data_IF_240323093614
#
_entry.id   IF_240323093614
#
_cell.length_a   1.000
_cell.length_b   1.000
_cell.length_c   1.000
_cell.angle_alpha   90.00
_cell.angle_beta   90.00
_cell.angle_gamma   90.00
#
_symmetry.space_group_name_H-M   'P 1'
#
loop_
_entity.id
_entity.type
_entity.pdbx_description
1 polymer ?
#
# COMPACT_ATOMS: atom_id res chain seq x y z
N UNK A 1 8.30 30.15 -11.42
CA UNK A 1 8.83 29.14 -12.56
C UNK A 1 8.39 27.94 -12.57
N UNK A 2 6.94 27.26 -12.82
CA UNK A 2 6.74 26.49 -12.40
C UNK A 2 7.39 24.83 -12.81
N UNK A 3 8.30 24.54 -11.49
CA UNK A 3 8.88 22.88 -11.71
C UNK A 3 7.94 21.76 -12.06
N UNK A 4 8.45 21.73 -13.72
CA UNK A 4 7.21 20.33 -14.10
C UNK A 4 7.71 19.43 -13.12
N UNK A 5 7.92 18.79 -12.41
CA UNK A 5 7.99 17.16 -11.87
C UNK A 5 7.75 16.46 -13.07
N UNK A 6 9.11 15.81 -13.17
CA UNK A 6 8.99 14.57 -14.28
C UNK A 6 7.88 13.85 -14.07
N UNK A 7 7.13 13.86 -15.87
CA UNK A 7 6.34 12.51 -15.82
C UNK A 7 6.87 11.48 -15.37
N UNK A 8 6.24 10.39 -14.17
CA UNK A 8 6.71 9.24 -13.91
C UNK A 8 7.19 8.50 -15.04
N UNK A 9 6.33 8.49 -15.78
CA UNK A 9 6.22 7.32 -17.13
C UNK A 9 7.83 7.73 -17.81
N UNK A 10 8.11 9.01 -17.95
CA UNK A 10 9.32 9.09 -18.23
C UNK A 10 10.47 8.70 -17.47
N UNK A 11 10.35 8.83 -15.80
CA UNK A 11 11.77 8.43 -15.21
C UNK A 11 11.50 7.18 -14.92
N UNK A 12 10.27 6.42 -15.41
CA UNK A 12 10.61 4.57 -15.81
C UNK A 12 11.25 4.48 -16.78
N UNK A 13 10.82 4.96 -17.80
CA UNK A 13 11.65 4.67 -18.94
C UNK A 13 13.47 4.51 -19.47
N UNK A 14 13.14 6.06 -18.28
CA UNK A 14 14.63 6.19 -18.40
C UNK A 14 15.47 5.64 -16.86
N UNK A 15 14.78 5.20 -16.01
CA UNK A 15 15.90 4.03 -15.38
C UNK A 15 15.80 3.00 -15.89
N UNK A 16 14.39 2.04 -16.57
CA UNK A 16 14.50 0.72 -17.61
C UNK A 16 16.07 1.24 -18.54
N UNK A 17 16.25 2.18 -18.96
CA UNK A 17 17.35 2.32 -19.55
C UNK A 17 18.66 2.18 -18.74
N UNK A 18 18.66 2.17 -17.32
CA UNK A 18 20.07 1.92 -16.88
C UNK A 18 20.27 2.95 -15.96
N UNK A 19 19.47 4.23 -15.99
CA UNK A 19 19.80 5.48 -15.83
C UNK A 19 19.59 5.67 -13.99
N UNK A 20 21.02 5.82 -13.44
CA UNK A 20 20.90 5.78 -11.82
C UNK A 20 20.56 7.17 -11.57
N UNK A 21 19.68 8.19 -12.54
CA UNK A 21 20.07 9.07 -11.58
C UNK A 21 18.18 9.25 -11.67
N UNK A 22 17.22 8.60 -12.48
CA UNK A 22 16.07 8.45 -12.49
C UNK A 22 15.75 7.57 -11.55
N UNK A 23 16.31 6.24 -11.07
CA UNK A 23 16.64 5.53 -9.89
C UNK A 23 16.03 6.52 -8.87
N UNK A 24 16.86 7.50 -8.45
CA UNK A 24 17.16 8.26 -7.17
C UNK A 24 15.25 9.33 -7.22
N UNK A 25 15.18 9.72 -8.91
CA UNK A 25 14.18 10.83 -9.05
C UNK A 25 12.63 9.49 -8.58
N UNK A 26 12.83 8.36 -8.88
CA UNK A 26 11.49 7.64 -8.94
C UNK A 26 11.49 6.90 -7.44
N UNK A 27 12.63 6.68 -6.48
CA UNK A 27 12.91 6.57 -5.39
C UNK A 27 12.13 7.81 -4.17
N UNK A 28 12.92 9.29 -5.17
CA UNK A 28 12.16 10.21 -4.33
C UNK A 28 10.64 10.47 -4.33
N UNK A 29 9.85 10.07 -5.75
CA UNK A 29 8.60 10.28 -6.08
C UNK A 29 7.75 8.93 -4.90
N UNK A 30 8.66 8.06 -5.02
CA UNK A 30 8.00 6.82 -4.15
C UNK A 30 7.87 6.93 -2.83
N UNK A 31 9.07 7.67 -2.41
CA UNK A 31 8.77 8.34 -0.61
C UNK A 31 8.13 9.42 -0.18
N UNK A 32 7.77 10.05 -1.03
CA UNK A 32 6.56 11.18 -1.16
C UNK A 32 5.00 10.53 -0.87
N UNK A 33 4.70 10.49 -2.24
CA UNK A 33 3.86 8.93 -1.82
C UNK A 33 3.57 8.53 -0.84
N UNK A 34 4.60 7.51 -0.92
CA UNK A 34 4.63 6.82 0.52
C UNK A 34 4.12 7.32 1.74
N UNK A 35 4.90 8.23 2.04
CA UNK A 35 4.98 9.11 3.28
C UNK A 35 3.69 10.03 3.04
N UNK A 36 3.21 10.58 2.05
CA UNK A 36 1.35 10.77 1.99
C UNK A 36 0.73 10.41 2.68
N UNK A 37 0.27 9.00 2.15
CA UNK A 37 -0.29 7.80 2.35
C UNK A 37 -0.27 7.99 3.96
N UNK A 38 0.99 7.48 4.63
CA UNK A 38 0.95 7.01 6.08
C UNK A 38 0.12 8.49 6.59
N UNK A 39 1.09 9.61 6.38
CA UNK A 39 0.72 11.02 7.12
C UNK A 39 -1.39 11.19 6.90
N UNK A 40 -2.13 10.66 6.00
CA UNK A 40 -3.42 10.38 6.16
C UNK A 40 -3.86 9.44 6.78
N UNK A 41 -2.89 8.54 6.44
CA UNK A 41 -3.97 7.34 7.46
C UNK A 41 -3.58 7.23 9.00
N UNK A 42 -2.38 8.31 9.21
CA UNK A 42 -2.38 8.60 10.83
C UNK A 42 -3.34 9.76 11.34
N UNK A 43 -3.55 10.72 10.33
CA UNK A 43 -4.56 11.69 10.69
C UNK A 43 -6.30 10.95 10.68
N UNK A 44 -6.63 9.73 10.01
CA UNK A 44 -7.56 9.25 9.97
C UNK A 44 -7.93 8.68 10.98
N UNK A 45 -6.60 7.77 11.16
CA UNK A 45 -6.53 6.76 12.94
C UNK A 45 -6.49 7.70 13.98
N UNK A 46 -6.29 8.76 14.07
CA UNK A 46 -6.16 9.67 14.89
C UNK A 46 -7.21 10.47 15.70
N UNK A 47 -8.29 10.96 14.61
CA UNK A 47 -9.61 10.93 14.21
C UNK A 47 -10.54 10.01 14.86
N UNK A 48 -10.18 8.82 14.62
CA UNK A 48 -11.12 7.59 15.01
C UNK A 48 -10.81 6.88 16.44
N UNK A 49 -9.14 6.96 16.57
CA UNK A 49 -9.14 6.45 18.02
C UNK A 49 -8.50 7.28 19.09
N UNK A 50 -8.44 9.09 19.09
CA UNK A 50 -7.62 9.48 19.81
C UNK A 50 -6.50 9.70 19.25
N UNK A 51 -5.51 10.69 19.72
CA UNK A 51 -4.10 11.19 19.45
C UNK A 51 -2.89 10.47 20.88
N UNK A 52 -4.14 9.33 21.41
CA UNK A 52 -2.68 8.83 22.23
C UNK A 52 -3.02 7.38 22.29
N UNK A 53 -2.66 6.64 21.37
CA UNK A 53 -2.37 5.47 20.82
C UNK A 53 -1.05 5.20 20.35
N UNK A 54 -0.46 4.29 21.52
CA UNK A 54 0.64 3.55 21.22
C UNK A 54 1.27 3.52 20.00
N UNK A 55 0.37 2.89 19.29
CA UNK A 55 0.64 2.99 17.91
C UNK A 55 0.73 3.52 16.58
N UNK A 56 0.85 5.42 17.25
CA UNK A 56 0.99 5.79 16.09
C UNK A 56 2.21 6.52 16.73
N UNK A 57 3.51 6.11 17.41
CA UNK A 57 4.67 6.92 17.63
C UNK A 57 5.59 5.93 17.38
N UNK A 58 5.37 4.49 17.44
CA UNK A 58 6.29 3.39 16.84
C UNK A 58 6.26 3.58 15.28
N UNK A 59 4.84 3.99 14.44
CA UNK A 59 4.62 4.25 13.51
C UNK A 59 5.66 5.10 12.58
N UNK A 60 6.22 6.41 13.38
CA UNK A 60 7.20 6.89 12.46
C UNK A 60 8.44 6.39 11.88
N UNK A 61 9.19 5.33 12.78
CA UNK A 61 10.10 4.87 12.16
C UNK A 61 9.93 3.78 11.84
N UNK A 62 8.74 2.95 11.78
CA UNK A 62 8.07 1.93 11.12
C UNK A 62 8.06 2.45 9.38
N UNK A 63 7.45 3.58 9.36
CA UNK A 63 7.11 4.24 8.48
C UNK A 63 8.22 4.73 7.17
N UNK A 64 9.44 5.34 7.65
CA UNK A 64 10.89 5.32 7.16
C UNK A 64 11.35 4.29 6.71
N UNK A 65 11.35 3.15 7.47
CA UNK A 65 11.76 1.59 7.23
C UNK A 65 11.05 1.10 6.56
N UNK A 66 9.99 1.31 6.53
CA UNK A 66 8.79 0.28 5.66
C UNK A 66 8.96 1.21 4.25
N UNK A 67 8.92 2.56 3.66
CA UNK A 67 9.10 2.81 2.77
C UNK A 67 11.03 2.70 2.19
N UNK A 68 11.85 2.77 2.98
CA UNK A 68 13.01 1.55 2.80
C UNK A 68 12.80 0.89 2.07
N UNK A 69 12.47 -0.03 2.85
CA UNK A 69 12.12 -2.06 2.46
C UNK A 69 11.27 -1.80 1.23
N UNK A 70 10.75 -0.78 1.25
CA UNK A 70 9.48 -1.04 0.06
C UNK A 70 10.24 -0.29 -1.71
N UNK A 71 11.27 0.26 -1.23
CA UNK A 71 12.58 0.61 -2.23
C UNK A 71 13.46 -0.38 -2.57
N UNK A 72 14.21 -1.14 -1.70
CA UNK A 72 14.79 -2.13 -1.90
C UNK A 72 14.04 -3.28 -2.86
N UNK A 73 12.53 -3.29 -1.88
CA UNK A 73 11.99 -4.44 -3.13
C UNK A 73 11.55 -4.39 -4.44
N UNK A 74 11.28 -3.19 -4.30
CA UNK A 74 10.98 -2.24 -5.84
C UNK A 74 12.28 -2.54 -6.67
N UNK A 75 13.36 -1.98 -6.18
CA UNK A 75 14.79 -1.94 -6.95
C UNK A 75 14.95 -3.28 -7.28
N UNK A 76 15.01 -4.03 -6.61
CA UNK A 76 15.53 -5.42 -6.44
C UNK A 76 13.78 -6.51 -7.13
N UNK A 77 12.96 -6.18 -8.01
CA UNK A 77 11.79 -6.60 -8.68
C UNK A 77 12.02 -6.41 -9.82
N UNK A 78 11.51 -7.15 -10.81
CA UNK A 78 11.64 -7.23 -12.35
C UNK A 78 11.20 -6.07 -13.04
N UNK A 79 12.31 -5.20 -13.41
CA UNK A 79 11.63 -3.71 -13.70
C UNK A 79 11.23 -3.62 -15.06
N UNK A 80 11.20 -5.04 -15.88
CA UNK A 80 10.99 -5.03 -17.62
C UNK A 80 9.10 -4.95 -17.54
N UNK A 81 8.73 -5.38 -16.09
CA UNK A 81 7.22 -5.68 -15.95
C UNK A 81 6.65 -3.78 -15.65
N UNK A 82 7.23 -3.24 -15.49
CA UNK A 82 7.00 -1.90 -15.24
C UNK A 82 6.66 -0.94 -16.45
N UNK A 83 5.36 -1.07 -17.28
CA UNK A 83 5.40 -0.32 -18.83
C UNK A 83 4.97 1.41 -18.33
N UNK A 84 3.97 1.45 -17.24
CA UNK A 84 3.27 2.95 -17.48
C UNK A 84 3.45 2.72 -15.80
N UNK A 85 2.82 3.99 -15.66
CA UNK A 85 2.58 5.00 -14.72
C UNK A 85 1.59 3.58 -13.47
N UNK A 86 0.53 2.90 -14.54
CA UNK A 86 -0.44 2.02 -13.19
C UNK A 86 0.27 1.07 -12.78
N UNK A 87 0.93 0.14 -14.31
CA UNK A 87 1.39 -0.68 -13.44
C UNK A 87 2.68 -0.13 -12.16
N UNK A 88 3.47 0.84 -12.29
CA UNK A 88 4.07 1.10 -11.30
C UNK A 88 3.48 1.54 -9.44
N UNK A 89 2.19 1.78 -9.77
CA UNK A 89 1.58 2.09 -8.67
C UNK A 89 0.60 0.67 -7.98
N UNK A 90 0.60 -0.10 -8.70
CA UNK A 90 0.10 -1.64 -8.46
C UNK A 90 1.27 -2.13 -7.52
N UNK A 91 2.69 -2.21 -8.33
CA UNK A 91 3.19 -2.73 -7.97
C UNK A 91 3.92 -2.17 -6.71
N UNK A 92 3.79 -1.30 -5.88
CA UNK A 92 3.65 -0.16 -5.35
C UNK A 92 3.10 -0.37 -4.04
N UNK A 93 1.75 -0.98 -3.92
CA UNK A 93 0.60 -1.32 -3.87
C UNK A 93 1.03 -2.53 -3.57
N UNK A 94 1.43 -3.33 -4.09
CA UNK A 94 2.06 -4.64 -3.94
C UNK A 94 2.57 -5.22 -2.92
N UNK A 95 3.90 -3.95 -3.13
CA UNK A 95 5.29 -4.20 -1.64
C UNK A 95 4.68 -3.49 -0.58
N UNK A 96 3.76 -2.64 -0.59
CA UNK A 96 3.13 -2.27 0.84
C UNK A 96 2.40 -3.16 1.55
N UNK A 97 1.52 -3.82 0.57
CA UNK A 97 0.92 -4.75 1.26
C UNK A 97 1.88 -6.25 1.90
N UNK A 98 2.94 -6.49 1.42
CA UNK A 98 3.95 -7.70 1.81
C UNK A 98 4.71 -6.92 2.73
N UNK A 99 5.21 -5.89 2.86
CA UNK A 99 5.64 -5.16 3.85
C UNK A 99 4.78 -4.97 5.80
N UNK A 100 3.28 -4.54 5.09
CA UNK A 100 2.39 -4.71 6.32
C UNK A 100 2.73 -6.00 7.09
N UNK A 101 2.36 -7.54 5.97
CA UNK A 101 2.61 -8.70 6.46
C UNK A 101 3.69 -9.10 6.99
N UNK A 102 5.02 -9.05 6.54
CA UNK A 102 5.94 -8.89 7.16
C UNK A 102 6.35 -8.58 8.82
N UNK A 103 5.71 -7.13 8.71
CA UNK A 103 5.85 -6.51 10.08
C UNK A 103 4.80 -7.28 10.61
N UNK A 104 3.56 -7.96 10.32
CA UNK A 104 2.27 -8.34 11.18
C UNK A 104 3.34 -9.55 11.91
N UNK A 105 4.29 -10.98 10.95
CA UNK A 105 4.70 -11.63 11.23
C UNK A 105 5.62 -11.14 12.15
N UNK A 106 6.43 -10.64 12.10
CA UNK A 106 7.52 -10.20 12.91
C UNK A 106 7.09 -9.67 14.14
N UNK A 107 5.99 -8.99 14.66
CA UNK A 107 5.42 -8.88 16.07
C UNK A 107 5.07 -9.73 16.69
N UNK A 108 4.39 -11.17 15.97
CA UNK A 108 3.63 -11.97 16.12
C UNK A 108 4.94 -12.73 17.19
N UNK A 109 5.74 -13.06 15.97
CA UNK A 109 7.34 -13.87 16.17
C UNK A 109 8.06 -13.32 17.74
N UNK A 110 8.23 -11.53 17.44
CA UNK A 110 8.70 -11.42 19.03
C UNK A 110 7.63 -11.51 20.36
N UNK A 111 6.68 -11.55 19.82
CA UNK A 111 5.56 -11.68 21.53
C UNK A 111 5.72 -12.95 21.73
N UNK A 112 5.96 -13.97 21.22
CA UNK A 112 6.05 -15.64 21.19
C UNK A 112 7.46 -15.70 21.87
N UNK A 113 8.42 -14.82 21.51
CA UNK A 113 9.58 -15.18 22.26
C UNK A 113 9.62 -14.65 23.77
N UNK A 114 9.20 -13.30 24.15
CA UNK A 114 8.80 -13.12 24.98
C UNK A 114 7.86 -13.74 26.13
N UNK A 115 7.90 -14.24 26.98
CA UNK A 115 6.78 -15.54 27.54
C UNK A 115 5.40 -14.43 28.51
N UNK A 116 5.47 -13.28 28.01
CA UNK A 116 4.30 -12.85 28.31
C UNK A 116 2.93 -12.98 27.92
N UNK A 117 2.32 -13.18 28.80
CA UNK A 117 1.06 -13.61 29.04
C UNK A 117 0.29 -12.55 27.43
N UNK A 118 -0.23 -13.64 26.22
CA UNK A 118 -0.58 -13.28 24.91
C UNK A 118 -2.43 -12.49 25.40
N UNK A 119 -2.32 -10.98 25.31
CA UNK A 119 -3.71 -11.07 25.38
C UNK A 119 -4.24 -11.35 24.36
N UNK A 120 -5.11 -12.60 24.30
CA UNK A 120 -5.73 -13.12 23.19
C UNK A 120 -6.59 -11.83 21.96
N UNK A 121 -7.09 -11.05 22.88
CA UNK A 121 -6.92 -10.10 21.79
C UNK A 121 -6.35 -9.22 20.71
N UNK A 122 -4.98 -9.33 20.76
CA UNK A 122 -3.48 -9.08 20.04
C UNK A 122 -3.60 -10.55 19.00
N UNK A 123 -3.81 -11.72 19.30
CA UNK A 123 -3.82 -12.88 18.38
C UNK A 123 -4.95 -12.78 17.46
N UNK A 124 -5.94 -12.15 17.94
CA UNK A 124 -7.38 -12.41 17.36
C UNK A 124 -6.82 -11.27 16.01
N UNK A 125 -6.58 -10.08 16.38
CA UNK A 125 -6.03 -9.18 15.39
C UNK A 125 -5.59 -9.58 14.06
N UNK A 126 -4.08 -10.09 14.82
CA UNK A 126 -3.06 -10.90 13.73
C UNK A 126 -4.27 -12.06 12.69
N UNK A 127 -4.36 -12.76 13.22
CA UNK A 127 -5.57 -13.74 12.57
C UNK A 127 -6.29 -12.95 11.58
N UNK A 128 -7.01 -11.95 12.24
CA UNK A 128 -8.21 -11.39 11.48
C UNK A 128 -7.13 -10.85 9.74
N UNK A 129 -6.30 -10.13 10.51
CA UNK A 129 -5.34 -9.44 9.82
C UNK A 129 -4.68 -10.59 8.50
N UNK A 130 -4.34 -11.92 8.64
CA UNK A 130 -4.50 -12.55 7.54
C UNK A 130 -5.64 -13.32 7.03
N UNK A 131 -6.84 -13.68 7.86
CA UNK A 131 -7.42 -13.98 6.47
C UNK A 131 -7.99 -12.57 5.79
N UNK A 132 -8.05 -11.04 6.41
CA UNK A 132 -8.19 -9.88 5.18
C UNK A 132 -6.99 -10.35 3.84
N UNK A 133 -6.18 -10.63 4.35
CA UNK A 133 -5.17 -10.26 3.35
C UNK A 133 -5.23 -11.96 2.12
N UNK A 134 -5.76 -13.10 2.75
CA UNK A 134 -6.02 -14.12 1.91
C UNK A 134 -7.24 -14.32 0.85
N UNK A 135 -8.06 -13.11 1.43
CA UNK A 135 -9.22 -12.68 1.25
C UNK A 135 -9.20 -11.61 -0.10
N UNK A 136 -8.33 -11.27 0.20
CA UNK A 136 -7.74 -9.76 -0.88
C UNK A 136 -7.39 -11.06 -2.47
N UNK A 137 -6.28 -11.53 -1.42
CA UNK A 137 -5.14 -12.52 -2.87
C UNK A 137 -6.96 -13.09 -3.48
N UNK A 138 -7.79 -13.75 -3.29
CA UNK A 138 -8.86 -14.55 -3.59
C UNK A 138 -9.76 -13.66 -4.46
N UNK A 139 -9.63 -12.46 -3.85
CA UNK A 139 -10.65 -11.13 -4.74
C UNK A 139 -9.99 -10.73 -6.03
N UNK A 140 -8.50 -10.72 -6.09
CA UNK A 140 -8.04 -9.96 -7.09
C UNK A 140 -7.76 -11.51 -8.29
N UNK A 141 -8.32 -12.66 -8.14
CA UNK A 141 -8.14 -13.63 -8.80
C UNK A 141 -9.52 -13.53 -9.96
N UNK A 142 -11.03 -13.49 -8.89
CA UNK A 142 -12.10 -13.54 -9.36
C UNK A 142 -12.76 -11.77 -9.93
N UNK A 143 -12.01 -10.84 -9.43
CA UNK A 143 -12.33 -9.51 -9.76
C UNK A 143 -11.04 -8.46 -9.71
N UNK A 144 -10.36 -8.55 -10.73
CA UNK A 144 -8.39 -8.01 -10.79
C UNK A 144 -9.02 -6.28 -10.97
N UNK A 145 -9.91 -6.15 -11.44
CA UNK A 145 -10.39 -4.43 -11.84
C UNK A 145 -10.74 -3.73 -10.45
N UNK A 146 -11.72 -4.78 -9.68
CA UNK A 146 -12.38 -3.98 -8.35
C UNK A 146 -11.26 -4.25 -7.35
N UNK A 147 -10.19 -5.14 -7.49
CA UNK A 147 -8.88 -5.25 -6.89
C UNK A 147 -8.11 -4.37 -7.03
N UNK A 148 -7.81 -4.04 -7.86
CA UNK A 148 -6.55 -3.31 -8.82
C UNK A 148 -7.50 -1.53 -7.70
N UNK A 149 -8.68 -1.03 -8.25
CA UNK A 149 -9.11 0.11 -7.32
C UNK A 149 -9.59 0.30 -6.15
N UNK A 150 -9.31 -0.97 -5.42
CA UNK A 150 -9.26 -0.93 -3.72
C UNK A 150 -7.74 -0.96 -3.64
N UNK A 151 -6.62 -1.45 -4.34
CA UNK A 151 -5.34 -1.36 -3.58
C UNK A 151 -5.22 0.20 -3.97
N UNK A 152 -4.98 0.47 -5.08
CA UNK A 152 -5.00 1.95 -4.85
C UNK A 152 -5.71 2.95 -4.40
N UNK A 153 -6.88 2.39 -3.95
CA UNK A 153 -7.66 3.26 -2.76
C UNK A 153 -6.94 3.19 -1.64
N UNK A 154 -6.55 2.17 -1.10
CA UNK A 154 -6.57 1.95 0.40
C UNK A 154 -5.00 1.56 0.96
N UNK A 155 -3.73 1.07 -0.43
CA UNK A 155 -2.27 0.79 0.44
C UNK A 155 -2.12 2.13 -0.38
N UNK A 156 -2.71 2.83 -1.93
CA UNK A 156 -2.07 3.83 -2.25
C UNK A 156 -2.70 4.93 -2.08
N UNK A 157 -3.73 5.33 -0.76
CA UNK A 157 -4.23 6.73 -0.92
C UNK A 157 -5.17 7.08 -1.39
N UNK A 158 -5.47 6.78 -3.13
CA UNK A 158 -5.66 7.60 -4.32
C UNK A 158 -6.93 8.09 -3.46
N UNK A 159 -7.56 9.22 -4.30
CA UNK A 159 -8.93 9.84 -4.86
C UNK A 159 -9.20 8.80 -6.06
N UNK A 160 -10.67 9.22 -5.94
CA UNK A 160 -11.57 8.40 -6.63
C UNK A 160 -11.18 9.01 -8.58
N UNK A 161 -10.63 10.12 -8.43
CA UNK A 161 -10.28 10.86 -9.76
C UNK A 161 -8.97 10.06 -9.99
N UNK A 162 -8.42 10.15 -9.56
CA UNK A 162 -6.91 9.83 -9.76
C UNK A 162 -7.26 8.27 -10.35
N UNK A 163 -7.62 7.57 -9.38
CA UNK A 163 -7.95 6.13 -9.82
C UNK A 163 -8.57 6.08 -10.84
N UNK A 164 -9.47 6.83 -11.36
CA UNK A 164 -10.22 6.62 -12.73
C UNK A 164 -9.26 7.27 -14.01
N UNK A 165 -8.58 8.17 -13.55
CA UNK A 165 -7.71 8.91 -14.62
C UNK A 165 -6.81 7.48 -14.68
N UNK A 166 -5.94 6.99 -14.07
CA UNK A 166 -4.88 5.79 -13.77
C UNK A 166 -5.14 4.39 -14.53
N UNK A 167 -6.95 4.26 -14.07
CA UNK A 167 -7.22 2.79 -14.78
C UNK A 167 -8.24 3.01 -15.87
N UNK A 168 -8.00 4.58 -16.34
CA UNK A 168 -8.62 5.10 -17.82
C UNK A 168 -10.53 4.62 -17.98
N UNK A 169 -11.12 4.87 -17.01
CA UNK A 169 -12.39 4.73 -17.01
C UNK A 169 -13.42 5.72 -16.21
N UNK A 170 -14.63 5.85 -15.79
CA UNK A 170 -15.17 7.00 -15.52
C UNK A 170 -15.19 6.89 -13.89
N UNK A 171 -15.29 7.93 -13.11
CA UNK A 171 -14.85 8.05 -11.90
C UNK A 171 -16.33 7.24 -11.18
N UNK A 172 -17.88 7.53 -11.40
CA UNK A 172 -18.66 6.52 -11.30
C UNK A 172 -18.49 4.90 -11.30
N UNK A 173 -17.80 4.22 -12.16
CA UNK A 173 -17.21 3.18 -12.38
C UNK A 173 -16.67 2.82 -10.90
N UNK A 174 -15.52 3.71 -10.99
CA UNK A 174 -14.67 3.55 -9.74
C UNK A 174 -15.12 3.67 -8.49
N UNK A 175 -16.22 4.18 -7.94
CA UNK A 175 -17.01 4.14 -6.86
C UNK A 175 -17.96 2.80 -6.68
N UNK A 176 -18.83 2.32 -8.38
CA UNK A 176 -19.50 0.74 -8.13
C UNK A 176 -18.34 -0.46 -7.35
N UNK A 177 -17.15 -0.04 -8.31
CA UNK A 177 -15.98 -0.84 -7.79
C UNK A 177 -15.79 -1.28 -6.36
N UNK A 178 -15.35 0.14 -5.63
CA UNK A 178 -15.00 0.17 -4.19
C UNK A 178 -16.11 0.19 -3.70
N UNK A 179 -17.46 0.29 -4.06
CA UNK A 179 -18.72 -0.69 -3.14
C UNK A 179 -18.91 -2.28 -3.32
N UNK A 180 -18.87 -2.32 -4.74
CA UNK A 180 -18.78 -4.01 -4.72
C UNK A 180 -17.38 -4.78 -3.91
N UNK A 181 -16.05 -4.34 -4.20
CA UNK A 181 -15.14 -4.66 -3.46
C UNK A 181 -15.45 -4.95 -1.76
N UNK A 182 -16.20 -4.04 -1.02
CA UNK A 182 -16.15 -3.50 0.48
C UNK A 182 -17.34 -4.57 0.65
N UNK A 183 -18.59 -4.54 0.02
CA UNK A 183 -19.46 -5.66 0.01
C UNK A 183 -18.77 -7.17 -0.02
N UNK A 184 -18.18 -7.36 -0.90
CA UNK A 184 -17.42 -8.65 -1.16
C UNK A 184 -17.17 -9.11 0.26
N UNK A 185 -15.96 -8.19 0.48
CA UNK A 185 -14.78 -8.28 1.66
C UNK A 185 -15.71 -8.53 3.08
N UNK A 186 -16.71 -8.07 2.81
CA UNK A 186 -18.01 -7.97 4.53
C UNK A 186 -18.34 -9.38 4.23
N UNK A 187 -18.72 -10.00 2.89
CA UNK A 187 -19.22 -11.30 2.95
C UNK A 187 -18.28 -12.14 3.09
N UNK A 188 -17.14 -12.21 2.90
CA UNK A 188 -16.07 -13.09 3.39
C UNK A 188 -15.92 -13.22 4.64
N UNK A 189 -15.72 -12.39 5.26
CA UNK A 189 -14.88 -11.90 6.48
C UNK A 189 -16.01 -12.19 7.77
N UNK A 190 -17.52 -12.19 7.14
CA UNK A 190 -18.32 -12.78 8.00
C UNK A 190 -18.51 -13.80 8.97
#
# INVERSE_FOLDING_TARGET
MATSTPDITQIIHQWQSGDKSAEADLYQFAYLQLRQIAQQERTRSAQKYGTDNQVLSDSMNSTTALIHDAYLKISSSDLQSIENKKDFFLMAAKVMRQILIDNARHLQAQKRQQMTIISNQDSDKFEQFMMMDKAIDNFSIHYPRQSQALKLKYLMGMRNREISELLECSASLIEKDLKFSRCWLRSKLA
#
